data_IF_820459489470
#
_entry.id   IF_820459489470
#
_cell.length_a   1.000
_cell.length_b   1.000
_cell.length_c   1.000
_cell.angle_alpha   90.00
_cell.angle_beta   90.00
_cell.angle_gamma   90.00
#
_symmetry.space_group_name_H-M   'P 1'
#
loop_
_entity.id
_entity.type
_entity.pdbx_description
1 polymer ?
#
# COMPACT_ATOMS: atom_id res chain seq x y z
N UNK A 1 -17.13 -7.16 -4.92
CA UNK A 1 -16.99 -5.52 -4.66
C UNK A 1 -15.34 -5.39 -4.67
N UNK A 2 -14.74 -4.29 -4.84
CA UNK A 2 -13.41 -3.65 -4.89
C UNK A 2 -13.09 -2.77 -3.88
N UNK A 3 -11.23 -3.33 -3.67
CA UNK A 3 -11.06 -2.62 -2.19
C UNK A 3 -10.66 -1.23 -2.62
N UNK A 4 -10.42 -0.46 -1.43
CA UNK A 4 -9.58 0.81 -1.99
C UNK A 4 -8.44 0.99 -2.74
N UNK A 5 -7.37 0.20 -2.36
CA UNK A 5 -5.89 -0.44 -3.42
C UNK A 5 -6.45 -0.50 -4.37
N UNK A 6 -6.81 -1.72 -4.63
CA UNK A 6 -7.38 -1.81 -6.27
C UNK A 6 -8.33 -0.80 -6.89
N UNK A 7 -8.83 0.21 -6.32
CA UNK A 7 -9.52 1.49 -7.02
C UNK A 7 -8.49 1.98 -7.31
N UNK A 8 -7.58 2.67 -6.33
CA UNK A 8 -6.53 3.22 -6.37
C UNK A 8 -5.48 3.02 -7.68
N UNK A 9 -5.00 1.86 -7.56
CA UNK A 9 -4.13 1.81 -8.43
C UNK A 9 -5.06 1.73 -9.78
N UNK A 10 -6.42 1.21 -10.34
CA UNK A 10 -6.83 1.46 -11.58
C UNK A 10 -7.45 2.65 -12.13
N UNK A 11 -6.89 3.58 -10.80
CA UNK A 11 -7.16 5.08 -11.53
C UNK A 11 -6.33 6.19 -11.92
N UNK A 12 -5.56 6.18 -12.88
CA UNK A 12 -4.54 7.65 -13.26
C UNK A 12 -5.15 9.04 -12.70
N UNK A 13 -6.31 9.09 -12.05
CA UNK A 13 -6.70 10.26 -11.64
C UNK A 13 -5.60 10.30 -10.04
N UNK A 14 -6.36 9.07 -9.39
CA UNK A 14 -6.00 9.09 -7.85
C UNK A 14 -4.40 8.57 -8.23
N UNK A 15 -3.58 8.28 -8.53
CA UNK A 15 -2.60 7.76 -8.39
C UNK A 15 -1.79 9.55 -9.03
N UNK A 16 -2.23 10.24 -9.98
CA UNK A 16 -1.31 11.95 -9.58
C UNK A 16 -1.92 12.44 -9.00
N UNK A 17 -2.91 12.37 -8.15
CA UNK A 17 -2.72 12.90 -6.66
C UNK A 17 -1.12 12.69 -5.89
N UNK A 18 -0.92 11.74 -6.01
CA UNK A 18 0.01 11.63 -4.71
C UNK A 18 1.94 11.71 -5.63
N UNK A 19 1.83 12.13 -7.29
CA UNK A 19 2.80 11.96 -7.80
C UNK A 19 3.68 13.50 -7.01
N UNK A 20 5.31 13.01 -7.10
CA UNK A 20 6.09 13.86 -6.23
C UNK A 20 5.70 14.09 -4.95
N UNK A 21 4.86 13.74 -4.12
CA UNK A 21 4.89 13.09 -2.91
C UNK A 21 5.46 12.21 -2.21
N UNK A 22 6.02 12.48 -0.59
CA UNK A 22 6.29 11.84 0.15
C UNK A 22 5.47 11.22 0.75
N UNK A 23 4.75 9.83 0.31
CA UNK A 23 3.98 9.16 0.89
C UNK A 23 4.42 7.79 1.85
N UNK A 24 3.52 7.86 3.05
CA UNK A 24 3.57 6.90 4.15
C UNK A 24 2.11 6.29 4.03
N UNK A 25 2.77 4.84 3.88
CA UNK A 25 1.50 3.50 4.27
C UNK A 25 1.39 3.26 5.66
N UNK A 26 0.34 3.30 5.94
CA UNK A 26 -0.18 2.51 7.68
C UNK A 26 -0.84 1.37 6.84
N UNK A 27 -0.42 0.29 7.14
CA UNK A 27 -1.01 -0.71 6.91
C UNK A 27 -0.57 -2.31 7.08
N UNK A 28 -1.41 -3.32 7.65
CA UNK A 28 -0.99 -4.75 8.40
C UNK A 28 -1.03 -5.80 7.33
N UNK A 29 -1.03 -6.89 7.90
CA UNK A 29 -0.45 -7.96 6.83
C UNK A 29 -1.69 -8.38 5.78
N UNK A 30 -3.05 -8.38 6.13
CA UNK A 30 -4.02 -8.11 5.33
C UNK A 30 -4.63 -6.90 4.51
N UNK A 31 -3.46 -6.05 4.33
CA UNK A 31 -3.46 -5.07 3.53
C UNK A 31 -3.16 -5.54 2.44
N UNK A 32 -3.20 -6.11 1.08
CA UNK A 32 -3.62 -6.84 0.38
C UNK A 32 -4.46 -6.20 -1.44
N UNK A 33 -4.14 -6.34 -2.37
CA UNK A 33 -5.09 -6.26 -3.58
C UNK A 33 -5.83 -7.63 -3.87
N UNK A 34 -6.64 -7.78 -4.80
CA UNK A 34 -7.13 -8.70 -5.27
C UNK A 34 -6.23 -9.71 -5.68
N UNK A 35 -5.45 -9.67 -6.17
CA UNK A 35 -4.61 -10.76 -6.32
C UNK A 35 -3.28 -10.89 -5.05
N UNK A 36 -3.92 -10.68 -3.75
CA UNK A 36 -3.09 -10.95 -2.26
C UNK A 36 -1.63 -10.40 -2.52
N UNK A 37 -1.18 -9.46 -3.65
CA UNK A 37 0.13 -8.21 -3.42
C UNK A 37 -0.11 -7.55 -2.60
N UNK A 38 0.72 -7.63 -1.08
CA UNK A 38 1.32 -6.69 -0.44
C UNK A 38 1.29 -4.80 -0.82
N UNK A 39 0.43 -4.75 -0.15
CA UNK A 39 -0.55 -2.89 -0.95
C UNK A 39 1.30 -2.31 -1.09
N UNK A 40 2.18 -2.37 -0.17
CA UNK A 40 3.14 -1.53 -0.22
C UNK A 40 4.02 -1.74 -0.85
N UNK A 41 4.34 -2.81 -2.20
CA UNK A 41 4.72 -3.59 -2.75
C UNK A 41 3.80 -3.27 -4.30
N UNK A 42 2.50 -3.32 -4.63
CA UNK A 42 1.67 -2.77 -5.38
C UNK A 42 1.89 -1.16 -5.34
N UNK A 43 2.08 -0.34 -4.62
CA UNK A 43 1.79 1.14 -4.70
C UNK A 43 3.48 1.71 -4.99
N UNK A 44 4.46 0.47 -4.74
CA UNK A 44 5.76 0.88 -5.49
C UNK A 44 6.31 0.77 -6.75
N UNK A 45 5.07 -0.95 -7.33
CA UNK A 45 5.25 -1.12 -8.42
C UNK A 45 4.39 0.02 -9.43
N UNK A 46 3.60 0.78 -8.93
CA UNK A 46 2.87 1.44 -9.47
C UNK A 46 3.39 3.44 -9.78
N UNK A 47 5.00 3.34 -9.20
CA UNK A 47 5.93 4.33 -9.18
C UNK A 47 5.69 5.18 -8.11
N UNK A 48 4.53 5.13 -6.91
CA UNK A 48 4.47 5.75 -5.62
C UNK A 48 5.76 6.12 -5.32
N UNK A 49 5.78 6.92 -4.82
CA UNK A 49 7.23 7.37 -3.39
C UNK A 49 6.62 6.80 -2.51
N UNK A 50 6.43 5.93 -1.93
CA UNK A 50 6.09 5.14 -0.31
C UNK A 50 7.75 5.34 0.53
N UNK A 51 7.79 6.39 1.14
CA UNK A 51 8.93 6.56 1.82
C UNK A 51 9.15 6.00 3.35
N UNK A 52 7.98 6.06 3.90
CA UNK A 52 7.75 5.38 5.12
C UNK A 52 6.92 4.38 5.11
N UNK A 53 6.71 3.34 6.28
CA UNK A 53 5.68 2.24 6.14
C UNK A 53 5.45 1.99 7.37
N UNK A 54 4.14 2.03 8.29
CA UNK A 54 3.60 1.73 9.53
C UNK A 54 2.63 0.21 9.47
N UNK A 55 3.28 -0.70 10.34
CA UNK A 55 2.57 -1.66 11.02
C UNK A 55 1.75 -1.52 12.42
N UNK A 56 0.82 -1.96 12.61
CA UNK A 56 0.03 -1.70 14.14
C UNK A 56 1.04 -3.22 14.88
N UNK A 57 0.26 -3.39 15.89
CA UNK A 57 1.52 -4.27 17.16
C UNK A 57 2.10 -5.15 16.19
N UNK A 58 1.65 -5.91 15.12
CA UNK A 58 1.95 -7.28 14.82
C UNK A 58 2.97 -6.78 13.80
N UNK A 59 3.44 -5.56 13.27
CA UNK A 59 4.49 -5.29 12.66
C UNK A 59 3.54 -4.90 10.82
N UNK A 60 4.14 -4.70 10.02
CA UNK A 60 4.02 -4.10 8.71
C UNK A 60 3.65 -5.47 7.28
N UNK A 61 4.33 -6.49 7.86
CA UNK A 61 4.84 -7.59 6.97
C UNK A 61 4.33 -9.31 7.86
N UNK A 62 4.16 -9.13 8.95
CA UNK A 62 3.85 -9.88 9.86
C UNK A 62 5.25 -10.57 10.51
N UNK A 63 6.61 -10.05 9.93
CA UNK A 63 7.62 -10.93 10.56
C UNK A 63 8.14 -10.54 11.86
N UNK A 64 7.28 -9.89 13.01
CA UNK A 64 7.47 -9.71 14.28
C UNK A 64 6.24 -10.78 14.98
N UNK A 65 6.86 -12.07 14.59
CA UNK A 65 6.39 -13.10 15.75
C UNK A 65 6.24 -12.89 17.79
N UNK A 66 5.18 -13.50 17.92
CA UNK A 66 5.59 -13.41 19.76
C UNK A 66 5.92 -14.68 19.86
#
# INVERSE_FOLDING_TARGET
MKTGIDRLLADPELLAALKGRRVALVAHPASVTSDLTHSVDALIAAGVNVNSAFGPQHGLKGDKQD
#
